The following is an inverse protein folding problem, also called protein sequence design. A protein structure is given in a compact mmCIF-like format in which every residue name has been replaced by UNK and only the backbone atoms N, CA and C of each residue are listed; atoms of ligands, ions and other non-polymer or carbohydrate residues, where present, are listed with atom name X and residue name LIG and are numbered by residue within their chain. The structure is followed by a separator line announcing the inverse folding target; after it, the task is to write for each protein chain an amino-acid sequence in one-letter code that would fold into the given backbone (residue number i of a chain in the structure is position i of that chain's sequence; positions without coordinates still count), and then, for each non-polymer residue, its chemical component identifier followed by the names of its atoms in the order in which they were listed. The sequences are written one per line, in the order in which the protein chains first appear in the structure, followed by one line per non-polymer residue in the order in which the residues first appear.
data_IF_911419419916
#
_entry.id   IF_911419419916
#
_cell.length_a   1.000
_cell.length_b   1.000
_cell.length_c   1.000
_cell.angle_alpha   90.00
_cell.angle_beta   90.00
_cell.angle_gamma   90.00
#
_symmetry.space_group_name_H-M   'P 1'
#
loop_
_entity.id
_entity.type
_entity.pdbx_description
1 polymer ?
#
# COMPACT_ATOMS: atom_id res chain seq x y z
N UNK A 1 59.40 -55.27 48.44
CA UNK A 1 59.32 -53.90 48.55
C UNK A 1 59.10 -53.28 47.15
N UNK A 2 57.92 -52.80 46.71
CA UNK A 2 57.67 -52.12 45.73
C UNK A 2 58.45 -50.84 44.87
N UNK A 3 59.02 -50.94 43.86
CA UNK A 3 59.30 -50.37 42.67
C UNK A 3 58.84 -50.76 41.12
N UNK A 4 57.82 -49.52 40.54
CA UNK A 4 57.63 -49.29 39.02
C UNK A 4 56.29 -48.54 38.46
N UNK A 5 57.13 -47.04 38.55
CA UNK A 5 57.11 -46.30 37.48
C UNK A 5 55.19 -46.33 36.65
N UNK A 6 55.41 -45.21 37.10
CA UNK A 6 54.07 -44.23 36.46
C UNK A 6 53.97 -43.79 35.01
N UNK A 7 53.83 -44.50 34.06
CA UNK A 7 53.65 -44.31 32.94
C UNK A 7 52.87 -42.71 32.55
N UNK A 8 53.06 -41.49 32.09
CA UNK A 8 52.37 -41.55 30.75
C UNK A 8 52.77 -40.13 30.19
N UNK A 9 52.59 -40.52 28.47
CA UNK A 9 53.34 -40.03 27.69
C UNK A 9 52.71 -38.71 26.59
N UNK A 10 53.34 -37.51 26.96
CA UNK A 10 52.54 -36.12 26.03
C UNK A 10 52.78 -36.55 24.55
N UNK A 11 51.52 -36.41 23.43
CA UNK A 11 51.60 -36.68 22.85
C UNK A 11 50.81 -35.22 22.03
N UNK A 12 51.33 -34.11 21.36
CA UNK A 12 51.25 -33.32 20.12
C UNK A 12 49.78 -32.65 20.33
N UNK A 13 50.75 -31.03 20.43
CA UNK A 13 49.83 -30.06 19.92
C UNK A 13 49.31 -30.74 18.11
N UNK A 14 48.08 -30.07 17.84
CA UNK A 14 47.28 -30.09 16.21
C UNK A 14 46.58 -28.60 15.89
N UNK A 15 46.60 -28.21 15.53
CA UNK A 15 46.35 -26.80 14.70
C UNK A 15 45.13 -26.38 14.72
N UNK A 16 44.57 -25.43 15.09
CA UNK A 16 43.11 -24.50 14.90
C UNK A 16 42.22 -24.76 13.83
N UNK A 17 41.26 -25.49 13.88
CA UNK A 17 40.15 -25.37 13.47
C UNK A 17 39.00 -24.44 14.06
N UNK A 18 38.81 -23.39 14.16
CA UNK A 18 38.29 -22.49 14.11
C UNK A 18 36.88 -22.67 13.28
N UNK A 19 35.99 -23.53 13.43
CA UNK A 19 34.57 -23.36 12.82
C UNK A 19 34.26 -22.25 13.06
N UNK A 20 34.62 -21.49 11.37
CA UNK A 20 34.18 -20.48 10.90
C UNK A 20 32.50 -21.19 10.50
N UNK A 21 31.69 -20.47 11.61
CA UNK A 21 30.29 -20.60 10.93
C UNK A 21 29.96 -19.89 9.67
N UNK A 22 29.97 -20.86 8.71
CA UNK A 22 29.59 -20.42 7.17
C UNK A 22 27.97 -19.36 7.87
N UNK A 23 27.77 -18.36 8.23
CA UNK A 23 26.83 -17.38 7.92
C UNK A 23 25.79 -17.32 6.44
N UNK A 24 25.18 -18.51 5.77
CA UNK A 24 24.24 -19.09 4.94
C UNK A 24 23.40 -19.36 5.53
N UNK A 25 22.18 -18.27 5.04
CA UNK A 25 20.95 -18.31 5.66
C UNK A 25 20.55 -17.70 6.79
N UNK A 26 20.51 -16.61 6.65
CA UNK A 26 19.38 -15.44 7.91
C UNK A 26 18.18 -15.81 7.26
N UNK A 27 17.69 -16.93 7.92
CA UNK A 27 16.09 -17.40 7.74
C UNK A 27 15.56 -16.33 7.91
N UNK A 28 15.16 -14.61 6.78
CA UNK A 28 14.20 -14.07 7.01
C UNK A 28 12.89 -14.64 7.40
N UNK A 29 12.74 -14.22 8.90
CA UNK A 29 10.95 -14.65 9.57
C UNK A 29 9.71 -14.05 8.38
N UNK A 30 9.02 -15.08 7.79
CA UNK A 30 8.48 -14.93 6.71
C UNK A 30 7.40 -13.74 7.00
N UNK A 31 6.99 -13.44 8.27
CA UNK A 31 6.58 -12.01 8.67
C UNK A 31 7.00 -10.51 8.18
N UNK A 32 8.35 -10.53 7.98
CA UNK A 32 8.88 -9.22 7.58
C UNK A 32 8.52 -8.82 6.58
N UNK A 33 8.30 -10.37 4.97
CA UNK A 33 8.34 -9.86 3.52
C UNK A 33 6.29 -9.83 3.70
N UNK A 34 6.06 -10.50 4.65
CA UNK A 34 4.29 -10.14 4.67
C UNK A 34 4.01 -8.62 4.64
N UNK A 35 4.60 -8.29 5.95
CA UNK A 35 3.99 -6.50 6.11
C UNK A 35 5.05 -5.57 5.10
N UNK A 36 5.97 -5.51 4.56
CA UNK A 36 6.69 -4.90 3.48
C UNK A 36 5.53 -4.87 2.02
N UNK A 37 5.18 -5.97 1.46
CA UNK A 37 3.97 -6.13 0.22
C UNK A 37 2.87 -5.56 0.95
N UNK A 38 2.24 -5.71 2.15
CA UNK A 38 1.13 -4.95 2.64
C UNK A 38 1.43 -3.64 2.55
N UNK A 39 2.31 -3.12 3.38
CA UNK A 39 2.56 -1.47 3.17
C UNK A 39 2.72 -0.65 1.98
N UNK A 40 3.42 -1.33 0.83
CA UNK A 40 3.53 -1.11 -0.53
C UNK A 40 2.23 -0.82 -1.23
N UNK A 41 1.34 -2.36 -1.14
CA UNK A 41 -0.13 -2.06 -1.80
C UNK A 41 -1.17 -0.87 -0.78
N UNK A 42 -0.72 -0.47 0.56
CA UNK A 42 -1.08 0.27 1.03
C UNK A 42 -1.05 1.45 0.77
N UNK A 43 0.30 1.75 0.50
CA UNK A 43 0.53 3.51 -0.11
C UNK A 43 0.21 2.99 -1.79
N UNK A 44 0.25 2.30 -2.61
CA UNK A 44 -0.13 2.16 -3.61
C UNK A 44 -1.57 2.55 -4.26
N UNK A 45 -2.44 2.24 -3.33
CA UNK A 45 -4.01 2.26 -2.81
C UNK A 45 -4.00 3.73 -2.53
N UNK A 46 -3.42 4.14 -1.53
CA UNK A 46 -3.23 5.37 -0.91
C UNK A 46 -2.82 6.63 -2.42
N UNK A 47 -1.95 6.68 -3.27
CA UNK A 47 -1.67 7.37 -4.23
C UNK A 47 -2.76 7.13 -5.47
N UNK A 48 -3.16 6.17 -5.69
CA UNK A 48 -4.37 6.74 -6.66
C UNK A 48 -5.39 7.09 -6.06
N UNK A 49 -6.14 6.42 -4.33
CA UNK A 49 -7.05 7.59 -3.98
C UNK A 49 -6.79 9.00 -4.78
N UNK A 50 -5.47 9.29 -3.82
CA UNK A 50 -4.63 10.52 -3.63
C UNK A 50 -4.99 11.29 -5.59
N UNK A 51 -4.40 10.49 -6.27
CA UNK A 51 -4.42 11.11 -7.64
C UNK A 51 -5.79 11.37 -8.59
N UNK A 52 -7.10 10.33 -8.06
CA UNK A 52 -8.29 10.23 -8.60
C UNK A 52 -8.66 11.88 -7.70
N UNK A 53 -8.36 12.25 -6.71
CA UNK A 53 -9.05 13.24 -5.75
C UNK A 53 -8.32 14.62 -6.68
N UNK A 54 -7.41 14.70 -6.81
CA UNK A 54 -6.49 16.10 -7.69
C UNK A 54 -7.13 15.82 -8.94
N UNK A 55 -7.17 14.91 -9.70
CA UNK A 55 -7.89 15.17 -11.08
C UNK A 55 -9.40 15.42 -11.06
N UNK A 56 -9.80 15.08 -10.38
CA UNK A 56 -11.85 15.70 -10.34
C UNK A 56 -11.37 16.87 -9.36
N UNK A 57 -10.27 17.46 -8.60
CA UNK A 57 -10.64 18.71 -7.86
C UNK A 57 -9.88 19.75 -9.07
N UNK A 58 -9.27 19.39 -9.95
CA UNK A 58 -8.93 20.67 -11.28
C UNK A 58 -10.14 20.17 -12.46
N UNK A 59 -10.39 19.90 -12.44
CA UNK A 59 -11.88 19.19 -13.55
C UNK A 59 -12.93 20.06 -12.39
N UNK A 60 -13.13 20.40 -11.00
CA UNK A 60 -14.30 20.74 -10.93
C UNK A 60 -14.63 22.39 -10.65
N UNK A 61 -15.44 22.44 -11.34
CA UNK A 61 -16.06 23.69 -11.79
C UNK A 61 -17.07 24.04 -10.65
N UNK A 62 -16.16 24.54 -9.11
CA UNK A 62 -17.17 24.55 -8.12
C UNK A 62 -18.09 26.03 -8.24
N UNK A 63 -19.65 25.85 -7.46
CA UNK A 63 -20.09 26.76 -7.48
C UNK A 63 -19.82 28.13 -6.79
N UNK A 64 -19.83 29.26 -7.09
CA UNK A 64 -19.35 30.46 -6.09
C UNK A 64 -19.65 30.43 -4.73
N UNK A 65 -21.14 30.11 -4.22
CA UNK A 65 -21.66 30.25 -2.85
C UNK A 65 -21.50 28.85 -2.27
N UNK A 66 -20.09 28.03 -2.70
CA UNK A 66 -20.18 26.75 -1.95
C UNK A 66 -18.93 26.83 -1.34
N UNK A 67 -18.49 27.95 -0.90
CA UNK A 67 -17.29 27.71 0.01
C UNK A 67 -17.07 26.97 1.18
N UNK A 68 -16.02 26.07 1.41
CA UNK A 68 -16.17 25.03 2.72
C UNK A 68 -17.04 24.34 2.53
N UNK A 69 -18.23 23.91 2.39
CA UNK A 69 -18.97 22.68 1.91
C UNK A 69 -18.30 21.58 1.41
N UNK A 70 -19.04 20.30 1.54
CA UNK A 70 -18.27 19.03 1.44
C UNK A 70 -19.07 18.28 0.14
N UNK A 71 -18.86 17.75 -1.06
CA UNK A 71 -19.71 16.89 -1.24
C UNK A 71 -19.04 15.57 -1.53
N UNK A 72 -19.75 14.50 -1.43
CA UNK A 72 -19.13 13.05 -0.69
C UNK A 72 -19.32 12.24 -1.69
N UNK A 73 -18.13 11.69 -2.48
CA UNK A 73 -18.41 10.65 -3.89
C UNK A 73 -18.31 9.70 -2.92
N UNK A 74 -19.08 8.17 -3.76
CA UNK A 74 -19.25 6.96 -3.79
C UNK A 74 -18.89 6.53 -5.12
N UNK A 75 -18.06 5.74 -5.91
CA UNK A 75 -17.79 5.78 -7.20
C UNK A 75 -17.42 4.25 -7.15
N UNK A 76 -18.16 3.15 -7.87
CA UNK A 76 -18.12 1.69 -8.22
C UNK A 76 -17.56 1.89 -9.37
N UNK A 77 -15.81 1.02 -9.18
CA UNK A 77 -15.16 0.79 -11.27
C UNK A 77 -15.29 -0.72 -11.76
N UNK A 78 -15.10 -0.67 -12.36
CA UNK A 78 -15.05 -1.84 -13.28
C UNK A 78 -13.76 -2.62 -13.11
N UNK A 79 -13.08 -3.51 -13.83
CA UNK A 79 -11.99 -4.10 -13.96
C UNK A 79 -10.91 -3.07 -14.80
N UNK A 80 -11.53 -2.12 -16.00
CA UNK A 80 -10.55 -1.21 -16.68
C UNK A 80 -10.78 0.18 -15.97
N UNK A 81 -11.38 0.38 -14.87
CA UNK A 81 -11.47 1.92 -14.26
C UNK A 81 -12.27 2.53 -14.81
N UNK A 82 -13.30 2.25 -15.58
CA UNK A 82 -14.69 3.34 -16.14
C UNK A 82 -15.32 2.84 -14.84
N UNK A 83 -16.35 3.85 -14.82
CA UNK A 83 -17.48 4.16 -13.38
C UNK A 83 -18.92 3.50 -13.71
N UNK A 84 -18.74 2.30 -13.05
CA UNK A 84 -19.93 1.52 -13.35
C UNK A 84 -21.11 2.15 -12.42
N UNK A 85 -21.08 2.66 -11.08
CA UNK A 85 -21.76 3.91 -10.66
C UNK A 85 -21.49 4.75 -9.60
N UNK A 86 -22.17 5.52 -9.63
CA UNK A 86 -21.66 7.23 -8.91
C UNK A 86 -23.14 7.54 -7.98
N UNK A 87 -22.43 7.67 -6.72
CA UNK A 87 -23.54 8.49 -6.15
C UNK A 87 -22.97 10.06 -4.97
N UNK A 88 -23.22 10.29 -5.37
CA UNK A 88 -22.71 12.13 -5.08
C UNK A 88 -24.04 12.75 -4.01
N UNK A 89 -23.53 12.93 -2.96
CA UNK A 89 -24.27 13.28 -1.95
C UNK A 89 -23.62 14.96 -1.82
N UNK A 90 -24.18 16.21 -1.23
CA UNK A 90 -24.40 17.54 -0.38
C UNK A 90 -25.50 17.71 -0.24
N UNK A 91 -24.91 18.88 0.59
CA UNK A 91 -26.43 20.27 1.09
C UNK A 91 -26.33 20.93 0.24
N UNK A 92 -26.07 20.93 -0.90
CA UNK A 92 -25.78 22.13 -2.32
C UNK A 92 -26.06 21.02 -3.05
N UNK A 93 -27.28 21.46 -3.80
CA UNK A 93 -28.07 20.33 -5.25
C UNK A 93 -27.34 20.94 -6.41
N UNK A 94 -26.44 21.88 -6.61
CA UNK A 94 -25.21 22.06 -7.73
C UNK A 94 -23.97 22.12 -7.88
N UNK A 95 -23.81 21.52 -6.34
CA UNK A 95 -22.47 21.00 -5.74
C UNK A 95 -22.08 19.38 -6.66
N UNK A 96 -23.66 18.75 -6.10
CA UNK A 96 -23.59 17.21 -6.56
C UNK A 96 -23.52 16.94 -8.35
N UNK A 97 -24.37 17.99 -8.85
CA UNK A 97 -24.12 18.30 -10.70
C UNK A 97 -22.60 18.44 -11.01
N UNK A 98 -22.27 19.51 -10.19
CA UNK A 98 -20.71 20.03 -10.67
C UNK A 98 -19.88 18.52 -10.34
N UNK A 99 -19.77 18.39 -9.46
CA UNK A 99 -18.89 17.34 -8.60
C UNK A 99 -18.97 16.22 -9.77
N UNK A 100 -20.21 15.73 -10.28
CA UNK A 100 -20.90 14.53 -10.82
C UNK A 100 -20.40 14.51 -12.35
N UNK A 101 -20.37 15.82 -12.87
CA UNK A 101 -19.99 16.32 -13.95
C UNK A 101 -18.22 16.20 -14.37
N UNK A 102 -17.49 16.78 -12.93
CA UNK A 102 -16.27 16.55 -12.82
C UNK A 102 -15.30 15.18 -12.92
N UNK A 103 -16.10 14.45 -11.95
CA UNK A 103 -15.97 12.92 -11.93
C UNK A 103 -15.68 11.71 -13.59
N UNK A 104 -17.25 12.23 -13.95
CA UNK A 104 -17.49 11.60 -15.07
C UNK A 104 -16.09 12.07 -16.50
N UNK A 105 -15.93 13.48 -16.63
CA UNK A 105 -14.99 13.79 -17.61
C UNK A 105 -13.55 13.59 -17.14
N UNK A 106 -13.43 13.00 -15.79
CA UNK A 106 -11.86 12.59 -15.60
C UNK A 106 -11.55 11.23 -15.62
N UNK A 107 -12.60 10.31 -15.89
CA UNK A 107 -13.01 8.63 -15.81
C UNK A 107 -12.67 8.33 -17.51
N UNK A 108 -11.97 7.45 -17.82
CA UNK A 108 -11.13 6.09 -17.03
C UNK A 108 -10.79 6.66 -15.76
N UNK A 109 -10.33 6.14 -14.77
CA UNK A 109 -9.23 6.00 -13.89
C UNK A 109 -8.41 5.09 -14.14
N UNK A 110 -6.80 5.15 -14.40
CA UNK A 110 -5.84 4.45 -14.19
C UNK A 110 -5.71 3.27 -13.25
N UNK A 111 -5.80 2.62 -13.24
CA UNK A 111 -5.79 0.97 -11.98
C UNK A 111 -4.41 1.39 -11.84
N UNK A 112 -3.90 1.05 -10.40
CA UNK A 112 -2.39 0.50 -10.03
C UNK A 112 -2.27 -0.98 -10.26
N UNK A 113 -1.14 -0.71 -11.64
CA UNK A 113 -1.18 -2.69 -11.80
C UNK A 113 -0.37 -3.26 -10.54
N UNK A 114 -0.06 -2.93 -9.38
CA UNK A 114 0.85 -3.32 -8.44
C UNK A 114 0.25 -3.54 -7.03
N UNK A 115 -1.25 -4.35 -7.05
CA UNK A 115 -2.22 -4.34 -6.44
C UNK A 115 -2.63 -5.82 -6.34
N UNK A 116 -2.44 -7.03 -5.50
CA UNK A 116 -2.24 -8.16 -5.36
C UNK A 116 -4.01 -8.43 -5.32
N UNK A 117 -5.17 -7.56 -4.95
CA UNK A 117 -6.64 -7.57 -4.80
C UNK A 117 -6.92 -6.28 -5.51
N UNK A 118 -6.97 -6.24 -6.52
CA UNK A 118 -8.02 -5.31 -7.41
C UNK A 118 -9.52 -4.56 -7.02
N UNK A 119 -9.86 -5.49 -6.07
CA UNK A 119 -11.57 -5.75 -5.45
C UNK A 119 -11.77 -4.15 -4.31
N UNK A 120 -10.46 -4.02 -3.76
CA UNK A 120 -10.10 -2.69 -3.09
C UNK A 120 -9.58 -1.24 -3.43
N UNK A 121 -9.80 -1.83 -4.71
CA UNK A 121 -9.69 -0.28 -5.76
C UNK A 121 -11.20 0.16 -6.39
N UNK A 122 -12.35 -1.35 -6.59
CA UNK A 122 -14.02 -1.32 -6.92
C UNK A 122 -14.65 0.34 -6.09
N UNK A 123 -14.45 -0.18 -5.08
CA UNK A 123 -15.42 1.05 -4.40
C UNK A 123 -14.59 2.17 -4.24
N UNK A 124 -14.96 3.40 -4.25
CA UNK A 124 -13.25 4.42 -3.82
C UNK A 124 -14.87 5.38 -3.38
N UNK A 125 -15.03 5.98 -1.97
CA UNK A 125 -15.24 7.13 -0.95
C UNK A 125 -13.97 7.91 -1.00
N UNK A 126 -14.88 9.76 -1.45
CA UNK A 126 -13.88 10.26 -1.63
C UNK A 126 -14.45 11.54 -1.27
N UNK A 127 -14.46 12.71 -0.39
CA UNK A 127 -14.86 13.99 0.18
C UNK A 127 -14.04 14.96 -0.73
N UNK A 128 -14.86 15.79 -1.41
CA UNK A 128 -13.91 16.86 -1.82
C UNK A 128 -14.52 18.21 -1.15
N UNK A 129 -14.10 19.19 -0.76
CA UNK A 129 -14.00 20.37 -0.10
C UNK A 129 -13.99 21.53 -1.06
N UNK A 130 -14.88 22.27 -0.83
CA UNK A 130 -14.90 23.20 -1.62
C UNK A 130 -14.14 24.77 -0.97
N UNK A 131 -13.19 25.46 -2.07
CA UNK A 131 -12.44 26.42 -1.82
C UNK A 131 -12.94 27.65 -2.06
#
# INVERSE_FOLDING_TARGET
MKLAQILLTLWFLSLTSHTFAQLTDVVVPPTVIKTEKENNQARNISRFKLNVYNKVMQAWEQPADSHGQIAAARIWLDDEGNIEKLIVESDHSEMIKTAEKAIKVVAPFTLPEDIDDLSKLKILNIRFKSW
#
